data_IF_793442949524
#
_entry.id   IF_793442949524
#
_cell.length_a   1.000
_cell.length_b   1.000
_cell.length_c   1.000
_cell.angle_alpha   90.00
_cell.angle_beta   90.00
_cell.angle_gamma   90.00
#
_symmetry.space_group_name_H-M   'P 1'
#
loop_
_entity.id
_entity.type
_entity.pdbx_description
1 polymer ?
#
# COMPACT_ATOMS: atom_id res chain seq x y z
N UNK A 1 8.88 9.02 8.42
CA UNK A 1 8.08 8.17 7.36
C UNK A 1 7.49 7.02 7.75
N UNK A 2 5.72 7.15 8.22
CA UNK A 2 5.13 5.95 8.67
C UNK A 2 3.99 5.70 7.68
N UNK A 3 3.63 4.31 7.98
CA UNK A 3 2.76 3.79 6.92
C UNK A 3 1.20 3.04 7.79
N UNK A 4 -0.10 3.38 7.26
CA UNK A 4 -0.48 2.60 8.01
C UNK A 4 -1.35 1.81 6.93
N UNK A 5 -2.03 0.91 7.63
CA UNK A 5 -2.54 -0.20 6.52
C UNK A 5 -4.43 -0.83 7.04
N UNK A 6 -5.36 -0.14 7.00
CA UNK A 6 -6.62 -0.32 7.93
C UNK A 6 -7.43 -1.35 6.71
N UNK A 7 -7.98 -2.31 7.13
CA UNK A 7 -9.12 -2.75 6.41
C UNK A 7 -10.16 -2.61 7.06
N UNK A 8 -11.44 -2.46 5.90
CA UNK A 8 -12.79 -2.31 6.23
C UNK A 8 -13.21 -3.31 5.68
N UNK A 9 -14.90 -2.78 5.52
CA UNK A 9 -15.67 -3.16 5.22
C UNK A 9 -15.71 -3.63 3.33
N UNK A 10 -14.98 -3.08 3.20
CA UNK A 10 -15.18 -3.03 0.93
C UNK A 10 -13.83 -3.25 0.50
N UNK A 11 -12.90 -2.36 1.51
CA UNK A 11 -11.29 -2.35 0.56
C UNK A 11 -10.24 -2.36 2.05
N UNK A 12 -8.97 -2.08 1.60
CA UNK A 12 -7.92 -2.15 2.82
C UNK A 12 -7.02 -0.48 2.35
N UNK A 13 -7.37 0.80 3.12
CA UNK A 13 -6.73 1.82 3.09
C UNK A 13 -5.75 1.52 3.84
N UNK A 14 -4.06 2.51 3.01
CA UNK A 14 -3.47 2.52 3.12
C UNK A 14 -2.62 3.99 3.06
N UNK A 15 -2.59 4.62 4.29
CA UNK A 15 -1.72 6.03 4.07
C UNK A 15 -0.13 6.00 4.55
N UNK A 16 -0.19 7.30 3.75
CA UNK A 16 1.58 7.39 4.06
C UNK A 16 1.89 8.44 4.56
N UNK A 17 2.43 8.95 5.63
CA UNK A 17 2.93 10.36 6.33
C UNK A 17 4.58 10.06 5.95
N UNK A 18 4.71 11.63 5.37
CA UNK A 18 6.35 12.04 5.82
C UNK A 18 6.42 12.48 7.37
N UNK A 19 6.05 11.88 8.09
CA UNK A 19 6.19 12.26 9.64
C UNK A 19 6.74 14.02 9.76
N UNK A 20 8.04 14.29 10.60
CA UNK A 20 8.21 15.64 10.81
C UNK A 20 9.39 15.95 9.67
N UNK A 21 9.41 15.41 8.98
CA UNK A 21 10.03 15.71 7.59
C UNK A 21 9.34 16.50 6.39
N UNK A 22 9.58 17.86 6.31
CA UNK A 22 8.99 18.76 5.55
C UNK A 22 9.57 19.15 4.11
N UNK A 23 10.82 18.58 4.18
CA UNK A 23 11.63 18.89 2.70
C UNK A 23 10.74 18.79 1.74
N UNK A 24 11.10 19.06 0.55
CA UNK A 24 10.55 19.16 -1.05
C UNK A 24 10.74 17.90 -1.19
N UNK A 25 11.37 17.01 -1.19
CA UNK A 25 11.58 15.75 -1.32
C UNK A 25 11.01 14.96 0.33
N UNK A 26 10.71 15.14 0.88
CA UNK A 26 9.94 14.37 1.92
C UNK A 26 8.79 13.26 1.17
N UNK A 27 7.55 13.83 0.99
CA UNK A 27 7.03 12.99 0.16
C UNK A 27 7.11 11.95 -0.95
N UNK A 28 8.29 12.13 -1.64
CA UNK A 28 8.75 11.28 -2.70
C UNK A 28 9.19 9.87 -1.68
N UNK A 29 10.25 10.63 -0.97
CA UNK A 29 10.84 9.62 -0.27
C UNK A 29 9.85 8.36 1.03
N UNK A 30 9.24 9.09 1.28
CA UNK A 30 8.05 8.25 1.99
C UNK A 30 7.49 7.67 1.30
N UNK A 31 6.63 7.98 -0.44
CA UNK A 31 6.02 7.18 -0.79
C UNK A 31 6.72 5.76 -1.57
N UNK A 32 8.26 6.25 -1.64
CA UNK A 32 9.20 5.02 -2.39
C UNK A 32 9.64 4.00 -1.04
N UNK A 33 9.61 4.51 -0.16
CA UNK A 33 9.46 4.15 1.19
C UNK A 33 8.55 2.63 1.06
N UNK A 34 7.38 3.29 1.62
CA UNK A 34 6.03 2.62 1.50
C UNK A 34 5.83 1.18 0.22
N UNK A 35 6.42 1.94 -0.76
CA UNK A 35 6.29 1.15 -2.18
C UNK A 35 7.20 -0.27 -2.37
N UNK A 36 8.17 -0.08 -1.87
CA UNK A 36 9.10 -1.46 -1.57
C UNK A 36 8.73 -1.90 -0.64
N UNK A 37 7.92 -1.84 0.82
CA UNK A 37 7.54 -2.23 2.08
C UNK A 37 5.97 -2.65 1.78
N UNK A 38 5.34 -2.83 1.32
CA UNK A 38 3.99 -2.41 1.36
C UNK A 38 3.27 -4.26 0.90
N UNK A 39 4.10 -4.42 -0.43
CA UNK A 39 3.61 -6.11 -0.52
C UNK A 39 3.85 -6.93 0.14
N UNK A 40 5.25 -7.36 1.02
CA UNK A 40 5.49 -7.62 2.71
C UNK A 40 4.10 -7.75 3.78
N UNK A 41 3.50 -6.32 3.75
CA UNK A 41 2.96 -5.94 4.75
C UNK A 41 1.34 -6.35 4.42
N UNK A 42 1.01 -6.50 3.13
CA UNK A 42 -0.53 -7.00 2.47
C UNK A 42 -0.47 -8.92 3.05
N UNK A 43 0.82 -9.14 2.29
CA UNK A 43 1.11 -10.51 2.56
C UNK A 43 0.83 -10.90 4.05
N UNK A 44 2.15 -10.61 4.90
CA UNK A 44 2.05 -11.17 6.62
C UNK A 44 0.72 -10.62 7.22
N UNK A 45 -0.22 -9.98 6.94
CA UNK A 45 -1.62 -9.62 7.25
C UNK A 45 -2.59 -10.03 6.88
N UNK A 46 -2.29 -10.91 5.81
CA UNK A 46 -3.43 -11.35 4.96
C UNK A 46 -4.25 -10.58 4.08
N UNK A 47 -3.89 -9.87 3.56
CA UNK A 47 -4.68 -8.38 3.26
C UNK A 47 -4.94 -8.68 1.31
N UNK A 48 -6.06 -8.66 0.98
CA UNK A 48 -6.89 -8.76 -0.34
C UNK A 48 -7.73 -8.47 -0.16
N UNK A 49 -7.99 -8.40 -2.01
CA UNK A 49 -9.10 -7.54 -2.46
C UNK A 49 -8.66 -6.06 -2.99
N UNK A 50 -9.59 -4.80 -3.05
CA UNK A 50 -9.57 -3.88 -3.59
C UNK A 50 -8.43 -2.97 -2.24
N UNK A 51 -7.26 -2.47 -2.83
CA UNK A 51 -6.63 -1.52 -1.92
C UNK A 51 -6.20 -0.30 -2.84
N UNK A 52 -6.61 0.82 -2.22
CA UNK A 52 -6.38 2.31 -1.97
C UNK A 52 -5.48 2.79 -1.24
N UNK A 53 -4.58 3.31 -2.27
CA UNK A 53 -2.90 4.37 -1.43
C UNK A 53 -3.44 5.74 -1.16
N UNK A 54 -3.10 6.42 0.05
CA UNK A 54 -3.49 7.67 -0.05
C UNK A 54 -1.61 7.85 0.45
N UNK A 55 -1.18 8.78 -0.68
CA UNK A 55 0.01 9.17 -0.37
C UNK A 55 0.12 10.04 -0.03
N UNK A 56 1.69 10.05 0.81
CA UNK A 56 1.92 11.70 0.71
C UNK A 56 1.99 12.91 -0.89
N UNK A 57 2.00 13.79 -0.21
CA UNK A 57 1.81 15.00 -1.13
C UNK A 57 3.33 14.73 -2.30
N UNK A 58 3.00 14.61 -3.51
CA UNK A 58 4.16 14.66 -4.57
C UNK A 58 3.95 15.25 -5.91
N UNK A 59 4.73 15.74 -6.26
CA UNK A 59 4.42 16.31 -7.72
C UNK A 59 4.13 15.12 -9.25
N UNK A 60 3.14 15.09 -9.79
CA UNK A 60 2.93 14.69 -10.90
C UNK A 60 4.13 13.84 -11.29
N UNK A 61 5.17 14.43 -11.79
CA UNK A 61 6.20 14.03 -12.62
C UNK A 61 7.26 12.96 -11.69
N UNK A 62 6.73 13.14 -10.42
CA UNK A 62 7.22 12.03 -9.92
C UNK A 62 6.96 10.52 -9.67
N UNK A 63 5.41 10.74 -9.85
CA UNK A 63 4.32 9.28 -9.95
C UNK A 63 4.82 8.27 -11.19
N UNK A 64 5.62 8.71 -12.06
CA UNK A 64 6.31 7.58 -12.81
C UNK A 64 7.30 6.51 -12.02
N UNK A 65 8.25 7.30 -11.27
CA UNK A 65 9.34 6.99 -10.73
C UNK A 65 8.84 6.17 -9.16
N UNK A 66 7.81 6.52 -8.45
CA UNK A 66 6.91 5.93 -7.50
C UNK A 66 6.08 4.55 -8.14
N UNK A 67 5.66 4.69 -9.19
CA UNK A 67 5.08 3.55 -10.01
C UNK A 67 6.12 2.41 -10.34
N UNK A 68 6.87 2.50 -10.92
CA UNK A 68 8.01 1.93 -11.23
C UNK A 68 8.69 1.29 -10.21
N UNK A 69 8.40 2.02 -8.62
CA UNK A 69 8.87 1.11 -7.47
C UNK A 69 8.17 0.01 -6.75
N UNK A 70 6.75 0.53 -7.34
CA UNK A 70 5.64 0.15 -6.47
C UNK A 70 5.61 -1.65 -7.49
N UNK A 71 6.00 -1.46 -8.76
CA UNK A 71 5.93 -2.49 -9.57
C UNK A 71 6.71 -3.90 -9.89
N UNK A 72 7.84 -2.93 -9.26
CA UNK A 72 9.07 -3.78 -8.99
C UNK A 72 9.13 -4.60 -7.95
N UNK A 73 8.00 -3.83 -6.88
CA UNK A 73 8.11 -4.64 -5.56
C UNK A 73 7.13 -5.49 -5.24
N UNK A 74 5.87 -5.31 -6.31
CA UNK A 74 4.83 -6.17 -6.48
C UNK A 74 5.66 -7.76 -7.03
N UNK A 75 6.11 -7.39 -8.27
CA UNK A 75 6.29 -8.54 -9.22
C UNK A 75 7.22 -9.63 -8.31
N UNK A 76 8.01 -9.22 -7.35
CA UNK A 76 8.34 -10.17 -6.83
C UNK A 76 7.59 -10.98 -5.40
N UNK A 77 6.70 -10.51 -5.34
CA UNK A 77 5.12 -10.66 -4.21
C UNK A 77 4.67 -12.24 -4.67
N UNK A 78 4.53 -13.04 -3.93
CA UNK A 78 4.08 -14.06 -3.88
C UNK A 78 2.24 -14.13 -4.62
N UNK A 79 1.15 -13.14 -4.09
CA UNK A 79 0.38 -12.56 -4.31
C UNK A 79 -0.23 -12.03 -5.27
N UNK A 80 -0.69 -12.48 -6.12
CA UNK A 80 -1.11 -11.74 -7.61
C UNK A 80 -1.74 -10.76 -7.37
N UNK A 81 -1.53 -9.60 -7.83
CA UNK A 81 -1.75 -8.04 -7.59
C UNK A 81 -1.71 -7.02 -8.84
N UNK A 82 -3.37 -6.58 -9.19
CA UNK A 82 -3.33 -5.67 -10.17
C UNK A 82 -3.34 -4.69 -10.10
N UNK A 83 -1.73 -3.92 -10.29
CA UNK A 83 -1.92 -2.16 -10.44
C UNK A 83 -2.70 -1.76 -11.24
N UNK A 84 -3.28 -0.94 -10.35
CA UNK A 84 -4.91 -0.41 -11.43
C UNK A 84 -4.70 1.63 -11.94
N UNK A 85 -4.03 1.93 -11.03
CA UNK A 85 -3.28 2.73 -11.29
C UNK A 85 -3.74 4.38 -10.45
N UNK A 86 -4.07 5.68 -11.24
CA UNK A 86 -4.38 6.54 -10.41
C UNK A 86 -5.62 6.70 -10.71
N UNK A 87 -6.21 7.49 -9.56
CA UNK A 87 -7.53 7.94 -9.32
C UNK A 87 -8.03 9.26 -9.85
N UNK A 88 -8.90 9.88 -9.89
CA UNK A 88 -8.96 11.53 -10.49
C UNK A 88 -8.24 12.58 -9.37
N UNK A 89 -8.82 11.88 -7.65
CA UNK A 89 -8.48 12.23 -6.47
C UNK A 89 -7.10 12.19 -5.99
N UNK A 90 -6.37 11.61 -6.86
CA UNK A 90 -4.88 11.25 -6.90
C UNK A 90 -4.49 10.39 -5.71
N UNK A 91 -5.18 9.14 -5.07
CA UNK A 91 -5.30 8.08 -4.82
C UNK A 91 -4.22 7.35 -5.84
N UNK A 92 -3.57 5.83 -5.69
CA UNK A 92 -3.35 4.62 -6.61
C UNK A 92 -3.94 3.40 -5.64
N UNK A 93 -4.74 3.04 -6.78
CA UNK A 93 -5.91 1.47 -6.56
C UNK A 93 -4.87 0.43 -7.38
N UNK A 94 -5.21 -0.67 -6.63
CA UNK A 94 -4.62 -2.03 -6.73
C UNK A 94 -5.38 -2.93 -6.43
N UNK A 95 -5.75 -4.42 -7.31
CA UNK A 95 -6.55 -5.42 -6.93
C UNK A 95 -5.76 -6.14 -6.42
N UNK A 96 -5.93 -6.63 -5.46
CA UNK A 96 -4.96 -8.11 -5.02
C UNK A 96 -5.68 -9.23 -4.86
N UNK A 97 -5.21 -10.30 -4.92
CA UNK A 97 -6.09 -11.93 -4.89
C UNK A 97 -5.70 -11.92 -2.94
N UNK A 98 -7.43 -12.77 -2.82
CA UNK A 98 -7.70 -13.00 -1.54
C UNK A 98 -7.46 -14.58 -1.61
N UNK A 99 -6.12 -14.78 -1.01
CA UNK A 99 -5.44 -15.97 -0.95
C UNK A 99 -5.13 -16.45 0.30
N UNK A 100 -5.53 -15.92 1.26
CA UNK A 100 -5.30 -16.10 2.78
C UNK A 100 -6.30 -15.30 3.95
N UNK A 101 -6.41 -16.11 4.58
CA UNK A 101 -7.70 -16.00 5.36
C UNK A 101 -6.63 -14.67 6.72
N UNK A 102 -6.97 -13.32 6.76
CA UNK A 102 -6.82 -12.27 7.23
C UNK A 102 -5.91 -12.74 8.47
N UNK A 103 -4.79 -11.91 9.00
CA UNK A 103 -4.44 -12.42 10.40
C UNK A 103 -5.06 -12.23 11.69
N UNK A 104 -6.06 -10.99 11.43
CA UNK A 104 -7.06 -10.56 12.58
C UNK A 104 -7.62 -11.51 12.89
N UNK A 105 -8.49 -12.31 11.98
CA UNK A 105 -9.70 -13.07 12.24
C UNK A 105 -9.24 -14.52 12.71
N UNK A 106 -7.40 -14.89 12.24
CA UNK A 106 -6.82 -16.27 13.11
C UNK A 106 -6.71 -16.04 14.24
N UNK A 107 -6.83 -14.86 14.90
CA UNK A 107 -5.84 -14.44 16.39
C UNK A 107 -7.21 -14.09 17.31
N UNK A 108 -8.33 -14.02 16.48
CA UNK A 108 -9.83 -13.74 17.22
C UNK A 108 -10.17 -15.07 17.27
N UNK A 109 -10.12 -16.17 16.61
CA UNK A 109 -10.20 -17.34 16.76
C UNK A 109 -9.50 -18.16 17.54
N UNK A 110 -8.03 -18.15 18.06
CA UNK A 110 -7.14 -18.56 18.51
C UNK A 110 -6.91 -18.06 20.36
N UNK A 111 -8.12 -16.96 20.38
CA UNK A 111 -8.50 -16.68 21.64
C UNK A 111 -9.58 -17.12 22.12
N UNK A 112 -10.31 -18.25 21.74
CA UNK A 112 -11.34 -18.48 22.23
C UNK A 112 -11.25 -20.02 22.77
#
# INVERSE_FOLDING_TARGET
ASMWIEPTRALVAVDVNTGGDTSPAAGHKANLAAARELPRQLRLRGLGGQVVLDLAPMPKKDRRGFESTLRAAFRADQVETALVGWTPLGHYELQRKRDRIALATLLEGAAG
#
